data_IF_704277475299
#
_entry.id   IF_704277475299
#
_cell.length_a   1.000
_cell.length_b   1.000
_cell.length_c   1.000
_cell.angle_alpha   90.00
_cell.angle_beta   90.00
_cell.angle_gamma   90.00
#
_symmetry.space_group_name_H-M   'P 1'
#
loop_
_entity.id
_entity.type
_entity.pdbx_description
1 polymer ?
#
# COMPACT_ATOMS: atom_id res chain seq x y z
N UNK A 1 3.78 12.55 20.55
CA UNK A 1 4.11 13.63 19.89
C UNK A 1 2.51 13.22 18.57
N UNK A 2 2.19 14.20 18.18
CA UNK A 2 0.90 14.42 17.12
C UNK A 2 1.06 13.36 16.18
N UNK A 3 -0.04 12.57 15.51
CA UNK A 3 -0.03 12.03 13.79
C UNK A 3 -1.11 12.74 13.06
N UNK A 4 -0.15 13.24 11.88
CA UNK A 4 -0.71 14.30 11.18
C UNK A 4 -0.23 14.04 9.40
N UNK A 5 -0.03 13.20 9.73
CA UNK A 5 0.79 12.55 7.87
C UNK A 5 0.49 11.06 8.17
N UNK A 6 -0.55 10.41 7.24
CA UNK A 6 -0.73 8.93 6.88
C UNK A 6 -0.42 8.50 5.12
N UNK A 7 0.87 7.58 4.97
CA UNK A 7 0.80 7.37 3.84
C UNK A 7 0.16 5.60 3.70
N UNK A 8 -0.42 5.65 2.40
CA UNK A 8 -1.27 4.40 2.35
C UNK A 8 -0.73 3.70 1.00
N UNK A 9 -0.31 2.37 1.20
CA UNK A 9 0.32 1.33 -0.10
C UNK A 9 -0.63 0.87 -0.35
N UNK A 10 -1.35 1.14 -1.09
CA UNK A 10 -2.81 0.15 -1.93
C UNK A 10 -3.63 0.42 -3.29
N UNK A 11 -4.23 -0.80 -3.31
CA UNK A 11 -4.99 -0.15 -4.55
C UNK A 11 -5.67 0.69 -4.64
N UNK A 12 -5.48 1.60 -5.98
CA UNK A 12 -5.92 2.95 -6.26
C UNK A 12 -7.09 3.19 -7.76
N UNK A 13 -7.68 3.89 -7.73
CA UNK A 13 -8.82 4.11 -8.78
C UNK A 13 -8.76 2.88 -9.80
N UNK A 14 -9.24 1.33 -9.06
CA UNK A 14 -9.33 0.27 -9.80
C UNK A 14 -10.33 -0.55 -9.36
N UNK A 15 -10.84 -1.91 -9.95
CA UNK A 15 -11.67 -3.03 -9.30
C UNK A 15 -11.46 -3.89 -8.77
N UNK A 16 -10.97 -3.26 -7.44
CA UNK A 16 -10.52 -4.41 -6.83
C UNK A 16 -10.80 -3.67 -5.09
N UNK A 17 -11.65 -4.59 -3.94
CA UNK A 17 -12.04 -4.82 -2.53
C UNK A 17 -10.97 -4.03 -1.99
N UNK A 18 -9.58 -4.72 -2.40
CA UNK A 18 -8.71 -3.79 -1.63
C UNK A 18 -9.09 -2.15 -1.87
N UNK A 19 -9.40 -1.22 -3.03
CA UNK A 19 -9.31 -0.11 -3.25
C UNK A 19 -11.00 0.18 -2.23
N UNK A 20 -11.89 -0.25 -2.84
CA UNK A 20 -13.43 -0.36 -2.20
C UNK A 20 -12.90 -0.06 -0.49
N UNK A 21 -11.85 -0.51 -0.26
CA UNK A 21 -11.54 -0.83 1.51
C UNK A 21 -11.16 0.69 1.69
N UNK A 22 -10.24 0.83 0.81
CA UNK A 22 -9.38 1.69 1.29
C UNK A 22 -9.23 3.50 0.91
N UNK A 23 -10.13 3.34 0.12
CA UNK A 23 -10.97 4.85 -0.89
C UNK A 23 -11.75 5.91 1.11
N UNK A 24 -12.71 5.19 1.67
CA UNK A 24 -13.72 5.92 2.52
C UNK A 24 -12.52 6.23 3.90
N UNK A 25 -11.31 5.19 3.80
CA UNK A 25 -10.55 5.61 4.49
C UNK A 25 -10.24 7.02 4.69
N UNK A 26 -9.14 7.04 3.26
CA UNK A 26 -8.75 8.10 3.14
C UNK A 26 -9.63 9.26 2.80
N UNK A 27 -10.29 9.05 1.91
CA UNK A 27 -11.43 10.11 2.19
C UNK A 27 -11.57 10.92 3.74
N UNK A 28 -11.98 10.05 4.40
CA UNK A 28 -12.14 10.04 6.07
C UNK A 28 -11.18 10.83 6.72
N UNK A 29 -9.66 10.68 6.21
CA UNK A 29 -8.45 10.87 6.50
C UNK A 29 -8.73 12.15 6.17
N UNK A 30 -8.63 12.60 5.17
CA UNK A 30 -8.96 13.91 4.59
C UNK A 30 -9.70 14.89 5.33
N UNK A 31 -10.91 14.50 5.22
CA UNK A 31 -11.96 15.58 5.89
C UNK A 31 -11.78 15.57 7.32
N UNK A 32 -10.46 14.96 8.21
CA UNK A 32 -10.47 15.09 9.57
C UNK A 32 -9.31 16.27 9.69
N UNK A 33 -8.55 16.28 8.64
CA UNK A 33 -7.75 17.16 7.84
C UNK A 33 -6.20 16.62 8.29
N UNK A 34 -5.87 15.35 8.18
CA UNK A 34 -4.47 14.93 7.95
C UNK A 34 -3.67 15.18 6.69
N UNK A 35 -2.67 15.20 6.14
CA UNK A 35 -1.91 15.06 5.30
C UNK A 35 -2.10 13.35 4.58
N UNK A 36 -2.99 13.25 3.61
CA UNK A 36 -2.92 11.82 3.42
C UNK A 36 -1.77 11.40 1.59
N UNK A 37 -1.39 10.61 1.28
CA UNK A 37 -0.37 10.43 0.77
C UNK A 37 -0.61 8.62 -0.20
N UNK A 38 -1.23 8.68 -1.18
CA UNK A 38 -2.07 7.20 -1.59
C UNK A 38 -0.58 6.56 -2.79
N UNK A 39 0.28 5.41 -2.04
CA UNK A 39 1.44 4.93 -2.93
C UNK A 39 0.83 3.73 -3.90
N UNK A 40 0.32 3.84 -4.94
CA UNK A 40 -0.26 2.70 -5.83
C UNK A 40 0.16 2.00 -6.89
N UNK A 41 0.08 0.88 -7.72
CA UNK A 41 0.26 0.33 -8.47
C UNK A 41 0.35 1.42 -9.99
N UNK A 42 1.29 0.93 -10.82
CA UNK A 42 1.46 1.96 -12.14
C UNK A 42 0.39 1.17 -13.10
N UNK A 43 0.48 1.57 -14.16
CA UNK A 43 -0.93 1.61 -15.00
C UNK A 43 -1.16 -0.19 -15.74
N UNK A 44 0.13 -0.14 -15.73
CA UNK A 44 1.27 -1.37 -16.68
C UNK A 44 0.92 -2.70 -15.69
N UNK A 45 1.04 -2.51 -14.54
CA UNK A 45 1.20 -3.91 -13.48
C UNK A 45 -0.35 -2.99 -12.03
N UNK A 46 -1.25 -3.85 -11.93
CA UNK A 46 -2.13 -3.62 -10.47
C UNK A 46 -3.15 -4.43 -10.40
N UNK A 47 -3.44 -4.29 -9.54
CA UNK A 47 -4.05 -5.34 -8.41
C UNK A 47 -5.18 -5.28 -8.87
N UNK A 48 -6.59 -5.58 -9.84
CA UNK A 48 -7.60 -5.81 -10.40
C UNK A 48 -7.77 -5.75 -12.02
N UNK A 49 -8.71 -5.06 -12.74
CA UNK A 49 -8.96 -6.18 -14.34
C UNK A 49 -9.19 -4.79 -14.85
N UNK A 50 -9.68 -3.83 -14.63
CA UNK A 50 -9.90 -2.26 -14.91
C UNK A 50 -9.06 -1.17 -13.92
N UNK A 51 -8.95 -0.20 -14.69
CA UNK A 51 -8.51 1.29 -14.24
C UNK A 51 -9.56 2.27 -14.40
N UNK A 52 -9.60 3.03 -13.49
CA UNK A 52 -10.58 4.24 -13.92
C UNK A 52 -10.19 5.23 -13.49
N UNK A 53 -11.18 6.27 -13.78
CA UNK A 53 -11.15 7.77 -13.87
C UNK A 53 -9.45 8.13 -13.69
N UNK A 54 -9.20 9.58 -13.60
CA UNK A 54 -7.45 10.18 -13.07
C UNK A 54 -7.35 10.38 -12.06
N UNK A 55 -6.08 10.16 -12.03
CA UNK A 55 -5.42 10.43 -10.66
C UNK A 55 -5.55 11.32 -9.74
N UNK A 56 -6.07 11.44 -8.64
CA UNK A 56 -5.87 12.69 -7.27
C UNK A 56 -4.18 13.06 -6.88
N UNK A 57 -4.25 14.27 -6.97
CA UNK A 57 -2.77 14.85 -6.55
C UNK A 57 -1.97 14.31 -5.88
N UNK A 58 -3.08 13.50 -4.88
CA UNK A 58 -2.14 12.71 -3.88
C UNK A 58 -1.84 11.25 -3.83
N UNK A 59 -2.16 11.06 -5.07
CA UNK A 59 -1.97 9.67 -5.76
C UNK A 59 -0.28 9.42 -6.42
N UNK A 60 0.29 8.85 -5.88
CA UNK A 60 1.41 8.71 -6.52
C UNK A 60 2.20 7.06 -6.81
N UNK A 61 1.61 6.67 -8.36
CA UNK A 61 2.05 5.38 -8.90
C UNK A 61 3.58 4.90 -8.42
N UNK A 62 3.94 4.20 -7.97
CA UNK A 62 5.28 3.47 -7.68
C UNK A 62 5.41 2.27 -7.47
N UNK A 63 4.76 1.14 -7.67
CA UNK A 63 5.08 -0.08 -7.82
C UNK A 63 4.35 -0.89 -8.68
N UNK A 64 4.31 -2.16 -9.05
CA UNK A 64 3.77 -3.03 -9.72
C UNK A 64 3.09 -4.52 -8.66
N UNK A 65 2.55 -5.52 -9.59
CA UNK A 65 2.20 -6.54 -8.27
C UNK A 65 3.59 -7.66 -8.04
N UNK A 66 3.34 -8.41 -6.99
CA UNK A 66 4.23 -9.27 -6.73
C UNK A 66 4.30 -10.31 -7.84
N UNK A 67 3.38 -10.55 -8.33
CA UNK A 67 3.51 -11.90 -9.26
C UNK A 67 3.50 -11.48 -10.52
N UNK A 68 3.88 -10.07 -11.24
CA UNK A 68 4.16 -9.89 -12.20
C UNK A 68 5.16 -8.93 -12.91
N UNK A 69 5.15 -8.29 -12.38
CA UNK A 69 7.10 -7.06 -12.80
C UNK A 69 7.87 -7.27 -11.31
N UNK A 70 6.77 -7.21 -10.02
CA UNK A 70 7.68 -6.64 -8.72
C UNK A 70 8.42 -5.77 -8.85
N UNK A 71 8.15 -4.61 -9.67
CA UNK A 71 8.31 -3.35 -10.01
C UNK A 71 8.22 -2.17 -8.42
N UNK A 72 9.14 -1.47 -8.08
CA UNK A 72 9.28 -0.55 -7.18
C UNK A 72 10.15 0.37 -7.02
N UNK A 73 9.72 1.45 -7.53
CA UNK A 73 10.56 3.02 -7.09
C UNK A 73 9.90 3.40 -5.43
N UNK A 74 11.05 3.03 -4.83
CA UNK A 74 11.63 3.00 -3.22
C UNK A 74 11.62 4.38 -3.05
N UNK A 75 11.69 5.47 -4.19
CA UNK A 75 12.08 6.98 -3.85
C UNK A 75 10.78 7.50 -2.73
N UNK A 76 9.60 7.65 -3.16
CA UNK A 76 8.23 7.95 -2.01
C UNK A 76 8.28 6.94 -0.95
N UNK A 77 8.66 6.31 -0.74
CA UNK A 77 8.65 5.57 0.67
C UNK A 77 10.09 5.78 1.73
N UNK A 78 10.61 5.92 1.31
CA UNK A 78 11.98 6.61 1.39
C UNK A 78 12.11 8.21 1.95
N UNK A 79 11.32 8.94 1.05
CA UNK A 79 11.53 10.83 0.82
C UNK A 79 10.08 11.31 1.36
N UNK A 80 8.95 11.04 1.52
CA UNK A 80 7.72 11.52 2.04
C UNK A 80 7.71 11.11 3.61
N UNK A 81 7.15 12.69 4.02
CA UNK A 81 6.87 12.39 5.73
C UNK A 81 5.48 11.99 5.13
N UNK A 82 5.52 10.57 6.38
CA UNK A 82 4.83 10.07 6.87
C UNK A 82 4.82 9.92 8.45
N UNK A 83 3.97 9.81 9.39
CA UNK A 83 4.09 9.65 10.84
C UNK A 83 3.37 7.80 10.97
N UNK A 84 2.28 7.68 10.09
CA UNK A 84 1.96 5.89 9.83
C UNK A 84 2.05 5.59 8.13
N UNK A 85 2.07 4.43 8.41
CA UNK A 85 2.30 3.77 7.20
C UNK A 85 1.31 2.69 7.04
N UNK A 86 0.28 2.67 6.40
CA UNK A 86 -0.36 1.38 6.31
C UNK A 86 -0.07 0.83 4.78
N UNK A 87 -0.30 -0.60 5.22
CA UNK A 87 -0.05 -1.48 3.80
C UNK A 87 -0.96 -2.09 3.86
N UNK A 88 -1.65 -2.33 2.63
CA UNK A 88 -2.81 -3.14 2.22
C UNK A 88 -2.53 -4.38 1.44
N UNK A 89 -3.03 -6.01 1.74
CA UNK A 89 -2.85 -6.85 0.48
C UNK A 89 -1.22 -7.31 0.01
N UNK A 90 -0.79 -7.26 1.66
CA UNK A 90 1.27 -7.34 1.55
C UNK A 90 1.57 -8.52 0.14
N UNK A 91 0.40 -9.27 0.48
CA UNK A 91 0.85 -10.45 -1.23
C UNK A 91 0.41 -9.72 -2.06
N UNK A 92 0.06 -8.88 -2.61
CA UNK A 92 -0.42 -8.30 -4.05
C UNK A 92 1.04 -7.45 -4.29
N UNK A 93 2.12 -6.46 -3.30
CA UNK A 93 2.76 -5.65 -3.26
C UNK A 93 3.79 -6.24 -3.67
N UNK A 94 5.18 -5.47 -4.30
CA UNK A 94 7.01 -5.98 -4.46
C UNK A 94 7.01 -6.11 -3.93
N UNK A 95 6.71 -7.56 -2.79
CA UNK A 95 7.56 -7.88 -1.56
C UNK A 95 9.24 -7.90 -1.97
N UNK A 96 9.68 -8.66 -2.79
CA UNK A 96 11.21 -9.03 -2.96
C UNK A 96 11.78 -7.97 -3.02
N UNK A 97 11.19 -6.34 -3.72
CA UNK A 97 12.08 -5.27 -3.73
C UNK A 97 11.55 -4.70 -2.55
N UNK A 98 10.49 -4.47 -2.02
CA UNK A 98 10.25 -4.15 -0.71
C UNK A 98 11.17 -4.34 0.43
N UNK A 99 10.89 -5.51 0.52
CA UNK A 99 12.32 -6.38 1.77
C UNK A 99 13.55 -5.40 1.81
N UNK A 100 14.36 -5.29 0.50
CA UNK A 100 15.27 -4.51 0.39
C UNK A 100 15.63 -3.32 1.50
N UNK A 101 14.16 -2.69 1.18
CA UNK A 101 14.68 -1.33 1.99
C UNK A 101 13.13 -1.28 2.86
N UNK A 102 13.33 -2.11 3.18
CA UNK A 102 12.02 -2.25 4.38
C UNK A 102 12.57 -1.90 6.07
N UNK A 103 14.47 -1.86 6.28
CA UNK A 103 14.26 -1.73 7.17
C UNK A 103 14.51 -0.56 7.51
N UNK A 104 14.93 0.77 6.24
CA UNK A 104 14.49 2.02 6.44
C UNK A 104 13.25 2.66 6.61
N UNK A 105 12.40 1.74 5.90
CA UNK A 105 11.01 2.00 6.05
C UNK A 105 10.31 2.28 7.74
N UNK A 106 10.62 1.19 7.97
CA UNK A 106 9.92 0.96 9.22
C UNK A 106 10.54 1.78 10.33
N UNK A 107 11.69 2.32 10.14
CA UNK A 107 12.33 3.33 11.23
C UNK A 107 11.81 4.58 11.07
N UNK A 108 11.09 5.24 9.66
CA UNK A 108 10.64 5.82 9.66
C UNK A 108 9.34 6.64 10.15
N UNK A 109 8.67 5.54 10.04
CA UNK A 109 7.02 5.76 10.59
C UNK A 109 7.10 5.46 12.08
N UNK A 110 6.60 6.59 12.76
CA UNK A 110 5.74 5.74 14.08
C UNK A 110 4.70 5.04 14.23
N UNK A 111 4.38 4.64 13.46
CA UNK A 111 3.26 3.34 13.66
C UNK A 111 3.29 2.74 11.63
N UNK A 112 3.20 1.30 12.07
CA UNK A 112 3.07 0.57 10.59
C UNK A 112 1.58 0.22 11.22
N UNK A 113 0.81 -0.42 10.32
CA UNK A 113 -0.57 -0.59 9.99
C UNK A 113 -0.70 -1.77 8.86
N UNK A 114 -0.87 -2.85 9.19
CA UNK A 114 -0.93 -3.91 7.88
C UNK A 114 -2.62 -4.58 7.95
N UNK A 115 -3.16 -4.14 6.85
CA UNK A 115 -4.51 -4.76 6.61
C UNK A 115 -4.32 -5.93 5.89
N UNK A 116 -4.59 -7.18 6.46
CA UNK A 116 -4.77 -8.30 6.01
C UNK A 116 -6.11 -8.26 4.79
N UNK A 117 -5.80 -8.59 3.60
CA UNK A 117 -7.38 -9.17 2.68
C UNK A 117 -6.90 -10.77 2.95
N UNK A 118 -7.75 -11.52 3.38
CA UNK A 118 -8.12 -12.91 3.21
C UNK A 118 -8.86 -13.03 2.45
N UNK A 119 -9.06 -14.20 1.43
CA UNK A 119 -10.16 -14.61 0.77
C UNK A 119 -10.57 -16.28 0.89
N UNK A 120 -10.01 -16.81 1.54
CA UNK A 120 -10.12 -18.09 1.82
C UNK A 120 -10.09 -17.99 4.14
N UNK A 121 -11.35 -18.83 3.95
CA UNK A 121 -12.02 -18.72 5.68
C UNK A 121 -11.14 -20.34 6.19
N UNK A 122 -11.00 -20.98 4.88
CA UNK A 122 -10.81 -22.19 4.87
C UNK A 122 -9.37 -22.84 4.40
N UNK A 123 -8.52 -22.85 4.21
CA UNK A 123 -7.45 -22.68 3.03
C UNK A 123 -6.51 -23.98 2.98
N UNK A 124 -6.31 -24.72 2.11
CA UNK A 124 -5.03 -24.82 2.17
C UNK A 124 -4.06 -24.02 2.53
N UNK A 125 -3.33 -24.63 3.90
CA UNK A 125 -2.03 -23.88 4.69
C UNK A 125 -2.01 -22.57 3.60
N UNK A 126 -2.32 -21.51 4.09
CA UNK A 126 -1.83 -19.71 3.13
C UNK A 126 -0.25 -20.50 3.46
N UNK A 127 0.36 -19.49 2.14
CA UNK A 127 1.75 -19.41 1.66
C UNK A 127 2.18 -18.53 4.13
N UNK A 128 3.28 -19.23 4.22
CA UNK A 128 4.30 -18.73 5.50
C UNK A 128 3.94 -17.18 5.48
N UNK A 129 3.70 -16.61 6.77
CA UNK A 129 3.55 -15.55 7.29
C UNK A 129 4.56 -14.88 6.81
N UNK A 130 4.53 -13.15 5.80
CA UNK A 130 5.17 -12.66 4.82
C UNK A 130 6.55 -13.18 5.39
N UNK A 131 7.29 -13.05 4.62
CA UNK A 131 8.91 -13.44 4.70
C UNK A 131 9.86 -12.64 5.49
N UNK A 132 9.00 -11.27 6.28
CA UNK A 132 9.27 -10.14 6.86
C UNK A 132 9.14 -10.71 8.21
N UNK A 133 8.22 -12.07 8.41
CA UNK A 133 7.98 -12.23 10.05
C UNK A 133 8.82 -14.15 10.11
N UNK A 134 9.65 -13.76 9.65
CA UNK A 134 11.06 -15.07 9.76
C UNK A 134 12.16 -14.42 10.36
#
# INVERSE_FOLDING_TARGET
>A
MSVERIAIMTAWNVDSGVFFHAYPLVRAWMDMGYEVHVLSFIRDDFHGRVMFGPDEPFVIRCFGTSGKTNFLDPRPLLTLDYDVLVVEDLKMLPMRNLALIWHHVRRKAKALVHVLHENTILGRRPPQPPEFYS
#
